data_IF_223783665345
#
_entry.id   IF_223783665345
#
_cell.length_a   1.000
_cell.length_b   1.000
_cell.length_c   1.000
_cell.angle_alpha   90.00
_cell.angle_beta   90.00
_cell.angle_gamma   90.00
#
_symmetry.space_group_name_H-M   'P 1'
#
loop_
_entity.id
_entity.type
_entity.pdbx_description
1 polymer ?
#
# COMPACT_ATOMS: atom_id res chain seq x y z
N UNK A 1 -5.08 -2.50 -16.14
CA UNK A 1 -5.62 -2.15 -14.57
C UNK A 1 -5.14 -0.19 -14.33
N UNK A 2 -4.58 0.53 -15.15
CA UNK A 2 -4.83 1.85 -15.40
C UNK A 2 -6.07 2.20 -15.90
N UNK A 3 -6.45 1.72 -16.97
CA UNK A 3 -7.62 2.20 -17.67
C UNK A 3 -8.88 1.45 -16.58
N UNK A 4 -8.71 1.23 -15.97
CA UNK A 4 -9.85 0.60 -14.86
C UNK A 4 -10.63 1.64 -13.65
N UNK A 5 -9.15 2.01 -13.35
CA UNK A 5 -8.42 3.52 -12.42
C UNK A 5 -8.94 4.68 -12.99
N UNK A 6 -9.18 4.75 -14.40
CA UNK A 6 -8.84 6.08 -15.36
C UNK A 6 -10.94 5.79 -15.44
N UNK A 7 -11.23 4.90 -15.61
CA UNK A 7 -12.53 4.80 -15.72
C UNK A 7 -13.54 5.47 -13.89
N UNK A 8 -12.83 4.49 -12.68
CA UNK A 8 -13.56 4.88 -11.92
C UNK A 8 -13.59 6.23 -11.30
N UNK A 9 -12.29 6.84 -11.96
CA UNK A 9 -11.89 8.39 -11.70
C UNK A 9 -13.10 9.61 -12.65
N UNK A 10 -13.22 8.69 -13.53
CA UNK A 10 -14.34 9.34 -14.54
C UNK A 10 -15.48 9.48 -14.24
N UNK A 11 -16.09 8.37 -13.98
CA UNK A 11 -17.49 8.14 -13.59
C UNK A 11 -18.00 8.41 -11.80
N UNK A 12 -16.60 8.79 -11.17
CA UNK A 12 -16.89 8.95 -9.41
C UNK A 12 -17.88 9.73 -9.38
N UNK A 13 -18.44 10.75 -9.93
CA UNK A 13 -19.34 12.06 -9.83
C UNK A 13 -20.68 11.41 -10.43
N UNK A 14 -20.84 11.09 -11.74
CA UNK A 14 -21.88 10.85 -12.80
C UNK A 14 -22.41 9.68 -12.46
N UNK A 15 -21.43 8.58 -12.26
CA UNK A 15 -22.18 6.94 -12.05
C UNK A 15 -21.28 6.52 -11.38
N UNK A 16 -21.70 6.60 -9.96
CA UNK A 16 -20.83 5.80 -8.63
C UNK A 16 -20.89 4.17 -8.55
N UNK A 17 -21.87 3.77 -9.70
CA UNK A 17 -21.89 2.75 -9.67
C UNK A 17 -20.92 1.89 -10.72
N UNK A 18 -20.65 2.44 -11.51
CA UNK A 18 -19.72 1.77 -12.86
C UNK A 18 -18.58 2.29 -12.03
N UNK A 19 -18.52 3.21 -11.13
CA UNK A 19 -17.27 3.15 -10.48
C UNK A 19 -16.50 2.56 -9.56
N UNK A 20 -17.58 2.20 -9.03
CA UNK A 20 -17.33 1.26 -7.88
C UNK A 20 -17.62 -0.42 -9.00
N UNK A 21 -17.54 -0.84 -9.87
CA UNK A 21 -17.67 -1.95 -10.61
C UNK A 21 -15.84 -1.41 -11.15
N UNK A 22 -15.42 -0.64 -11.55
CA UNK A 22 -14.36 -0.33 -12.00
C UNK A 22 -13.46 -0.38 -10.73
N UNK A 23 -13.35 0.08 -10.19
CA UNK A 23 -12.74 -0.80 -8.55
C UNK A 23 -12.48 -1.85 -8.18
N UNK A 24 -13.62 -2.53 -8.41
CA UNK A 24 -13.53 -4.21 -8.35
C UNK A 24 -12.92 -4.86 -9.48
N UNK A 25 -13.27 -4.44 -10.50
CA UNK A 25 -12.03 -5.30 -11.62
C UNK A 25 -10.69 -5.04 -11.10
N UNK A 26 -10.54 -3.79 -11.14
CA UNK A 26 -9.18 -3.02 -10.94
C UNK A 26 -8.61 -4.16 -10.12
N UNK A 27 -9.18 -4.32 -8.80
CA UNK A 27 -8.82 -5.15 -7.64
C UNK A 27 -8.50 -6.38 -7.97
N UNK A 28 -9.41 -6.92 -8.25
CA UNK A 28 -8.76 -8.38 -9.16
C UNK A 28 -7.88 -8.35 -10.12
N UNK A 29 -8.00 -7.68 -11.01
CA UNK A 29 -6.53 -7.25 -11.97
C UNK A 29 -5.45 -7.35 -11.10
N UNK A 30 -5.31 -6.80 -10.15
CA UNK A 30 -3.84 -6.64 -9.90
C UNK A 30 -3.66 -7.73 -8.79
N UNK A 31 -4.51 -8.69 -8.33
CA UNK A 31 -4.00 -9.73 -7.68
C UNK A 31 -3.61 -10.63 -9.06
N UNK A 32 -4.03 -10.98 -10.05
CA UNK A 32 -3.61 -11.47 -11.29
C UNK A 32 -2.25 -11.18 -11.81
N UNK A 33 -1.43 -10.07 -11.23
CA UNK A 33 -0.13 -9.46 -11.91
C UNK A 33 0.90 -10.06 -11.33
N UNK A 34 1.19 -11.36 -12.28
CA UNK A 34 2.51 -11.91 -11.58
C UNK A 34 3.76 -11.03 -11.02
N UNK A 35 4.46 -10.54 -11.51
CA UNK A 35 5.68 -9.70 -10.85
C UNK A 35 4.88 -9.38 -9.47
N UNK A 36 5.69 -9.26 -8.36
CA UNK A 36 5.24 -8.63 -7.23
C UNK A 36 5.50 -7.21 -7.27
N UNK A 37 6.74 -6.63 -8.02
CA UNK A 37 6.91 -5.25 -7.76
C UNK A 37 5.61 -4.43 -8.48
N UNK A 38 5.49 -5.48 -9.77
CA UNK A 38 4.17 -4.23 -10.31
C UNK A 38 2.83 -4.79 -9.49
N UNK A 39 3.11 -5.54 -9.20
CA UNK A 39 1.45 -5.65 -8.02
C UNK A 39 1.31 -4.62 -7.42
N UNK A 40 3.02 -4.41 -6.37
CA UNK A 40 2.81 -3.50 -5.50
C UNK A 40 2.79 -2.03 -6.06
N UNK A 41 3.19 -1.73 -7.35
CA UNK A 41 2.91 -0.34 -7.93
C UNK A 41 1.48 -0.06 -8.15
N UNK A 42 0.61 -1.12 -8.32
CA UNK A 42 -0.52 -1.22 -9.04
C UNK A 42 -1.28 -1.09 -8.00
N UNK A 43 -1.40 -1.84 -6.82
CA UNK A 43 -1.92 -1.85 -5.43
C UNK A 43 -1.75 -0.33 -5.13
N UNK A 44 -0.54 0.03 -5.25
CA UNK A 44 -0.46 2.23 -4.67
C UNK A 44 -1.34 2.81 -5.26
N UNK A 45 -1.70 2.27 -6.73
CA UNK A 45 -2.50 3.01 -7.45
C UNK A 45 -4.01 3.22 -7.44
N UNK A 46 -4.04 1.82 -7.13
CA UNK A 46 -5.35 1.02 -6.77
C UNK A 46 -6.23 2.05 -5.01
N UNK A 47 -5.33 2.01 -4.26
CA UNK A 47 -5.51 2.61 -2.97
C UNK A 47 -5.28 3.84 -3.26
N UNK A 48 -4.77 4.84 -3.97
CA UNK A 48 -4.88 5.95 -4.59
C UNK A 48 -6.46 6.64 -5.00
N UNK A 49 -6.44 5.37 -5.84
CA UNK A 49 -7.93 6.06 -6.32
C UNK A 49 -8.82 5.35 -5.65
N UNK A 50 -9.21 4.40 -4.80
CA UNK A 50 -9.97 4.34 -4.05
C UNK A 50 -10.14 5.60 -2.91
N UNK A 51 -8.94 5.85 -2.61
CA UNK A 51 -8.54 7.39 -1.85
C UNK A 51 -9.40 8.65 -2.55
N UNK A 52 -9.31 8.78 -3.91
CA UNK A 52 -9.98 10.09 -4.58
C UNK A 52 -11.57 9.89 -4.94
N UNK A 53 -11.94 8.65 -4.82
CA UNK A 53 -12.89 8.14 -5.59
C UNK A 53 -13.87 8.39 -3.82
N UNK A 54 -13.68 7.54 -3.30
CA UNK A 54 -14.81 6.93 -1.95
C UNK A 54 -14.17 7.53 -0.56
N UNK A 55 -13.37 8.40 -0.55
CA UNK A 55 -12.63 9.01 0.41
C UNK A 55 -12.22 8.24 1.81
N UNK A 56 -12.17 7.19 1.50
CA UNK A 56 -11.71 6.22 2.46
C UNK A 56 -11.05 4.19 1.58
N UNK A 57 -10.14 3.99 2.42
CA UNK A 57 -9.76 2.40 1.59
C UNK A 57 -10.44 1.47 2.74
N UNK A 58 -10.80 0.19 2.15
CA UNK A 58 -10.87 -0.54 2.84
C UNK A 58 -9.46 -1.11 3.61
N UNK A 59 -9.90 -1.24 4.76
CA UNK A 59 -8.90 -1.91 5.73
C UNK A 59 -8.17 -4.03 5.25
N UNK A 60 -8.86 -4.23 4.39
CA UNK A 60 -8.67 -5.41 3.90
C UNK A 60 -7.56 -5.18 2.83
N UNK A 61 -7.59 -4.21 2.21
CA UNK A 61 -6.83 -3.89 1.06
C UNK A 61 -5.67 -3.48 1.99
N UNK A 62 -5.61 -2.74 2.70
CA UNK A 62 -4.61 -2.38 3.33
C UNK A 62 -3.97 -3.70 3.71
N UNK A 63 -4.29 -4.48 4.77
CA UNK A 63 -3.88 -6.01 5.30
C UNK A 63 -3.02 -6.28 3.67
N UNK A 64 -3.68 -6.62 2.61
CA UNK A 64 -3.48 -7.44 1.37
C UNK A 64 -1.84 -6.30 1.28
N UNK A 65 -1.96 -5.78 1.28
CA UNK A 65 -0.70 -4.93 0.98
C UNK A 65 0.35 -5.19 1.76
N UNK A 66 0.33 -5.29 3.32
CA UNK A 66 1.53 -5.50 4.25
C UNK A 66 2.11 -6.82 3.91
N UNK A 67 0.53 -8.00 3.28
CA UNK A 67 0.92 -9.54 2.74
C UNK A 67 2.06 -9.47 1.63
N UNK A 68 1.40 -8.57 0.84
CA UNK A 68 2.74 -7.94 -0.62
C UNK A 68 3.98 -7.89 -0.36
N UNK A 69 4.17 -7.27 0.87
CA UNK A 69 5.40 -6.37 1.44
C UNK A 69 6.16 -7.27 1.85
N UNK A 70 5.73 -8.18 2.56
CA UNK A 70 6.39 -9.87 3.04
C UNK A 70 6.71 -10.58 2.23
N UNK A 71 6.40 -10.40 1.14
CA UNK A 71 6.73 -11.67 -0.64
C UNK A 71 7.23 -10.89 -0.83
N UNK A 72 7.27 -9.60 -0.82
CA UNK A 72 8.53 -8.90 -1.84
C UNK A 72 10.09 -9.25 -0.70
N UNK A 73 9.82 -9.18 0.47
CA UNK A 73 10.99 -9.32 1.30
C UNK A 73 11.58 -10.83 1.21
N UNK A 74 10.70 -11.86 1.40
CA UNK A 74 11.02 -13.24 0.73
C UNK A 74 11.73 -13.42 -0.37
N UNK A 75 11.61 -12.91 -1.44
CA UNK A 75 11.38 -12.74 -2.58
C UNK A 75 13.28 -11.78 -2.51
N UNK A 76 13.37 -10.74 -1.85
CA UNK A 76 14.45 -10.26 -1.85
C UNK A 76 15.72 -11.15 -0.76
N UNK A 77 15.15 -11.63 -0.70
CA UNK A 77 16.24 -12.51 0.89
C UNK A 77 16.46 -14.25 0.08
N UNK A 78 15.63 -14.77 -0.51
CA UNK A 78 16.10 -15.56 -1.71
C UNK A 78 17.23 -15.23 -2.38
N UNK A 79 16.85 -13.96 -2.86
CA UNK A 79 18.06 -13.48 -4.18
C UNK A 79 19.61 -12.80 -3.14
N UNK A 80 19.40 -12.67 -2.23
CA UNK A 80 20.47 -12.27 -1.89
C UNK A 80 21.39 -13.66 -1.30
N UNK A 81 20.26 -14.61 -1.06
CA UNK A 81 21.38 -16.34 -0.51
C UNK A 81 21.54 -16.40 -1.62
N UNK A 82 21.43 -16.26 -2.87
CA UNK A 82 22.01 -16.52 -4.26
C UNK A 82 23.16 -16.07 -4.90
N UNK A 83 23.36 -14.67 -3.90
CA UNK A 83 24.37 -14.40 -3.58
C UNK A 83 24.12 -13.18 -4.98
N UNK A 84 23.20 -12.71 -4.98
CA UNK A 84 23.07 -11.37 -5.79
C UNK A 84 23.21 -10.12 -4.76
N UNK A 85 24.03 -9.24 -5.61
CA UNK A 85 24.51 -7.64 -5.13
C UNK A 85 23.05 -7.00 -4.64
N UNK A 86 23.51 -6.91 -3.96
CA UNK A 86 22.69 -5.81 -2.37
C UNK A 86 22.76 -5.06 -2.46
N UNK A 87 22.23 -3.63 -2.06
CA UNK A 87 22.03 -2.65 -1.95
C UNK A 87 23.08 -2.15 -0.40
N UNK A 88 23.27 -0.78 -0.79
CA UNK A 88 24.38 -0.45 0.51
C UNK A 88 23.51 -0.37 1.76
N UNK A 89 22.27 -0.85 1.66
CA UNK A 89 21.46 -0.98 3.27
C UNK A 89 20.92 0.58 3.79
N UNK A 90 21.04 1.88 3.14
CA UNK A 90 20.74 2.86 3.46
C UNK A 90 19.52 3.16 3.01
N UNK A 91 19.17 2.78 1.84
CA UNK A 91 17.96 3.32 0.80
C UNK A 91 17.03 2.04 1.86
N UNK A 92 15.90 2.18 1.48
CA UNK A 92 14.53 1.77 1.88
C UNK A 92 14.08 0.84 0.96
N UNK A 93 14.06 -0.92 1.25
CA UNK A 93 13.38 -2.05 -0.22
C UNK A 93 12.20 -1.27 -0.74
N UNK A 94 11.79 -1.97 -1.73
CA UNK A 94 10.65 -1.35 -2.08
C UNK A 94 9.54 -2.34 -1.54
N UNK A 95 9.93 -2.89 -0.18
CA UNK A 95 8.70 -3.83 0.54
C UNK A 95 8.78 -2.62 1.97
N UNK A 96 9.87 -1.96 2.34
CA UNK A 96 9.57 -0.80 2.93
C UNK A 96 9.27 0.52 2.40
N UNK A 97 9.17 0.74 1.20
CA UNK A 97 8.04 1.78 0.62
C UNK A 97 6.82 1.55 0.40
N UNK A 98 6.46 0.73 0.15
CA UNK A 98 5.42 -0.06 0.46
C UNK A 98 4.15 -0.54 1.61
N UNK A 99 5.37 -0.60 2.64
CA UNK A 99 4.55 -0.48 3.85
C UNK A 99 4.36 0.84 4.32
N UNK A 100 5.13 1.84 4.26
CA UNK A 100 5.55 3.12 4.77
C UNK A 100 4.06 3.84 4.34
N UNK A 101 3.99 3.74 2.66
CA UNK A 101 2.86 3.86 2.38
C UNK A 101 1.06 3.31 2.72
N UNK A 102 1.18 2.09 2.93
CA UNK A 102 -0.37 1.79 3.47
C UNK A 102 -0.18 2.37 4.88
N UNK A 103 0.84 2.45 6.13
CA UNK A 103 1.07 2.43 6.92
C UNK A 103 0.25 3.67 7.43
N UNK A 104 0.61 5.03 6.19
CA UNK A 104 -0.02 6.51 6.22
C UNK A 104 -1.67 5.72 5.98
N UNK A 105 -2.39 5.98 4.95
CA UNK A 105 -2.97 5.56 4.15
C UNK A 105 -4.15 5.13 5.34
N UNK A 106 -3.57 3.69 6.25
CA UNK A 106 -4.33 3.01 7.38
C UNK A 106 -4.74 4.31 8.24
N UNK A 107 -4.04 4.99 8.53
CA UNK A 107 -3.40 5.85 10.10
C UNK A 107 -4.72 6.71 9.61
N UNK A 108 -4.93 7.51 8.33
CA UNK A 108 -5.64 8.23 7.63
C UNK A 108 -7.45 7.92 7.66
N UNK A 109 -7.74 6.75 7.77
CA UNK A 109 -8.90 5.94 7.81
C UNK A 109 -9.34 5.52 9.38
N UNK A 110 -8.29 4.84 10.06
CA UNK A 110 -8.16 4.29 11.49
C UNK A 110 -6.83 4.64 12.03
N UNK A 111 -6.53 5.74 12.67
CA UNK A 111 -5.38 6.22 13.45
C UNK A 111 -4.75 4.79 14.86
N UNK A 112 -6.27 4.71 15.21
CA UNK A 112 -6.06 4.06 16.40
C UNK A 112 -5.75 2.42 16.17
N UNK A 113 -6.29 1.91 15.24
CA UNK A 113 -6.25 0.72 14.05
C UNK A 113 -4.23 0.64 13.98
N UNK A 114 -3.90 1.66 13.61
CA UNK A 114 -2.79 1.70 12.89
C UNK A 114 -1.82 1.85 13.98
N UNK A 115 -1.71 2.45 14.91
CA UNK A 115 -0.84 2.27 15.85
C UNK A 115 -1.37 0.75 16.68
N UNK A 116 -2.17 0.48 16.83
CA UNK A 116 -2.24 -1.49 17.39
C UNK A 116 -1.51 -1.79 16.24
N UNK A 117 -2.02 -2.12 15.28
CA UNK A 117 -0.92 -2.82 13.99
C UNK A 117 0.37 -2.36 14.28
N UNK A 118 0.90 -1.14 14.16
CA UNK A 118 2.14 -0.64 14.13
C UNK A 118 2.96 -1.87 15.58
N UNK A 119 2.09 -1.77 16.59
CA UNK A 119 2.50 -2.18 17.99
C UNK A 119 2.85 -3.34 18.10
N UNK A 120 2.25 -4.23 17.10
CA UNK A 120 1.98 -5.86 17.03
C UNK A 120 3.43 -6.17 16.45
N UNK A 121 3.74 -5.58 15.59
CA UNK A 121 5.19 -5.55 14.79
C UNK A 121 6.07 -6.07 15.41
N UNK A 122 7.26 -7.22 15.06
CA UNK A 122 8.42 -7.82 15.88
C UNK A 122 9.23 -6.80 15.53
N UNK A 123 9.59 -6.58 14.67
CA UNK A 123 10.67 -5.22 14.41
C UNK A 123 10.78 -4.12 15.01
N UNK A 124 11.51 -3.90 16.13
CA UNK A 124 11.86 -2.71 16.25
C UNK A 124 11.92 -1.49 15.21
N UNK A 125 12.57 -1.68 14.61
CA UNK A 125 13.24 -0.71 13.30
C UNK A 125 11.92 -0.39 12.56
N UNK A 126 11.24 -1.09 12.19
CA UNK A 126 9.98 -1.40 11.74
C UNK A 126 8.98 -0.35 12.36
N UNK A 127 8.76 -0.36 13.66
CA UNK A 127 7.70 -0.17 14.32
C UNK A 127 8.63 1.36 14.48
N UNK A 128 9.32 1.67 14.98
CA UNK A 128 9.98 2.98 15.06
C UNK A 128 9.53 4.01 13.29
N UNK A 129 9.92 3.26 12.12
CA UNK A 129 9.96 3.91 11.09
C UNK A 129 8.17 4.23 10.95
N UNK A 130 7.51 3.63 11.10
CA UNK A 130 6.18 3.55 11.17
C UNK A 130 5.98 4.36 11.77
N UNK A 131 5.93 4.19 13.08
CA UNK A 131 5.34 5.49 14.15
C UNK A 131 6.32 7.25 12.91
N UNK A 132 7.27 7.34 13.16
CA UNK A 132 7.54 8.60 12.01
C UNK A 132 7.10 8.76 11.38
N UNK A 133 6.61 7.95 10.14
CA UNK A 133 5.32 8.05 9.34
C UNK A 133 4.28 8.30 9.82
N UNK A 134 3.93 7.98 10.73
CA UNK A 134 2.11 8.68 11.24
C UNK A 134 2.45 9.73 11.44
N UNK A 135 3.31 10.00 12.62
CA UNK A 135 3.56 11.31 12.85
C UNK A 135 3.74 12.26 11.96
N UNK A 136 5.04 12.17 10.60
CA UNK A 136 4.77 13.17 9.74
C UNK A 136 3.63 12.97 8.73
N UNK A 137 2.96 12.25 8.77
CA UNK A 137 1.85 12.50 8.12
C UNK A 137 0.84 13.29 8.70
N UNK A 138 0.50 13.37 9.97
CA UNK A 138 -0.12 14.15 10.62
C UNK A 138 0.14 15.43 10.79
N UNK A 139 1.80 15.68 10.91
CA UNK A 139 2.02 17.38 10.33
C UNK A 139 2.11 17.94 9.34
N UNK A 140 2.13 16.96 8.34
CA UNK A 140 2.25 17.81 6.79
C UNK A 140 0.22 17.87 6.73
N UNK A 141 -0.69 17.17 7.43
CA UNK A 141 -1.90 17.84 7.45
C UNK A 141 -2.20 19.12 7.59
N UNK A 142 -3.09 19.48 6.75
CA UNK A 142 -3.98 20.74 6.71
C UNK A 142 -4.47 21.06 8.23
N UNK A 143 -5.28 19.93 8.92
CA UNK A 143 -5.71 20.15 10.09
C UNK A 143 -4.54 19.58 11.29
#
# INVERSE_FOLDING_TARGET
>A
MAFLTHVAQMAADSDPDLSALALELARDRVSEIPSLHERAGALQNLISTYRQVEGEVDSKLIKEGYVLADQIREEAAAGEMQGEVRHNGRQGSPADYLESFLTVEYARDNFDGAIRFVRSMDDDEAKLSALLQIAQSLRNSPY
#
